data_IF_221670947171
#
_entry.id   IF_221670947171
#
_cell.length_a   1.000
_cell.length_b   1.000
_cell.length_c   1.000
_cell.angle_alpha   90.00
_cell.angle_beta   90.00
_cell.angle_gamma   90.00
#
_symmetry.space_group_name_H-M   'P 1'
#
loop_
_entity.id
_entity.type
_entity.pdbx_description
1 polymer ?
#
# COMPACT_ATOMS: atom_id res chain seq x y z
N UNK A 1 11.09 -5.89 17.85
CA UNK A 1 11.16 -5.10 16.81
C UNK A 1 10.48 -6.16 15.23
N UNK A 2 9.43 -5.42 14.51
CA UNK A 2 9.55 -6.08 13.28
C UNK A 2 10.10 -4.77 12.61
N UNK A 3 10.58 -5.31 11.36
CA UNK A 3 11.47 -4.33 10.65
C UNK A 3 10.29 -5.13 8.91
N UNK A 4 10.09 -4.04 8.35
CA UNK A 4 8.76 -4.23 7.05
C UNK A 4 10.10 -3.85 5.83
N UNK A 5 10.38 -4.59 5.05
CA UNK A 5 10.84 -5.03 3.95
C UNK A 5 9.90 -5.86 2.69
N UNK A 6 10.08 -5.40 1.64
CA UNK A 6 9.72 -6.03 0.78
C UNK A 6 10.96 -7.07 -0.24
N UNK A 7 12.00 -6.74 0.25
CA UNK A 7 13.05 -8.00 0.35
C UNK A 7 12.24 -9.34 0.17
N UNK A 8 13.25 -10.06 -0.45
CA UNK A 8 12.87 -11.55 -0.19
C UNK A 8 13.30 -12.23 1.23
N UNK A 9 12.52 -12.59 2.16
CA UNK A 9 12.76 -13.28 3.49
C UNK A 9 12.10 -14.19 3.79
N UNK A 10 12.67 -15.83 3.45
CA UNK A 10 12.18 -17.06 3.84
C UNK A 10 13.03 -18.03 4.75
N UNK A 11 11.88 -18.80 5.42
CA UNK A 11 12.75 -19.66 6.08
C UNK A 11 12.87 -20.97 5.43
N UNK A 12 14.15 -21.39 5.94
CA UNK A 12 14.96 -22.90 4.98
C UNK A 12 14.65 -23.99 6.12
N UNK A 13 14.39 -23.74 7.09
CA UNK A 13 14.15 -24.66 8.05
C UNK A 13 13.61 -26.00 8.15
N UNK A 14 13.27 -26.31 6.91
CA UNK A 14 12.83 -27.84 6.47
C UNK A 14 13.01 -27.99 5.04
N UNK A 15 13.51 -29.40 4.83
CA UNK A 15 13.55 -29.61 2.97
C UNK A 15 13.01 -29.34 1.99
N UNK A 16 11.71 -29.13 2.44
CA UNK A 16 10.55 -28.82 1.43
C UNK A 16 10.62 -27.10 1.22
N UNK A 17 11.26 -26.67 2.79
CA UNK A 17 11.54 -25.24 2.01
C UNK A 17 12.68 -24.56 1.93
N UNK A 18 13.88 -25.69 2.21
CA UNK A 18 15.32 -25.07 1.15
C UNK A 18 15.13 -25.65 -0.07
N UNK A 19 14.10 -26.40 -0.85
CA UNK A 19 13.57 -26.83 -2.15
C UNK A 19 13.31 -26.03 -2.80
N UNK A 20 12.21 -24.97 -2.37
CA UNK A 20 11.34 -23.59 -2.53
C UNK A 20 12.06 -22.63 -2.40
N UNK A 21 13.36 -22.42 -1.61
CA UNK A 21 13.86 -21.58 -1.69
C UNK A 21 15.23 -21.38 -2.91
N UNK A 22 15.59 -22.54 -3.47
CA UNK A 22 16.62 -22.92 -4.53
C UNK A 22 15.93 -22.81 -5.59
N UNK A 23 14.26 -22.88 -6.07
CA UNK A 23 13.97 -23.03 -6.93
C UNK A 23 13.18 -21.13 -7.05
N UNK A 24 12.65 -20.42 -6.24
CA UNK A 24 13.01 -19.15 -5.61
C UNK A 24 14.66 -18.47 -6.53
N UNK A 25 15.26 -19.19 -6.37
CA UNK A 25 17.08 -18.50 -6.62
C UNK A 25 17.13 -18.20 -7.95
N UNK A 26 16.24 -19.75 -8.47
CA UNK A 26 16.96 -20.02 -9.88
C UNK A 26 16.04 -19.68 -10.79
N UNK A 27 14.50 -19.00 -10.25
CA UNK A 27 13.68 -18.21 -11.05
C UNK A 27 13.89 -16.91 -11.03
N UNK A 28 14.97 -16.69 -10.16
CA UNK A 28 15.64 -14.97 -10.37
C UNK A 28 14.58 -14.02 -9.69
N UNK A 29 13.63 -15.08 -8.33
CA UNK A 29 12.46 -14.42 -7.35
C UNK A 29 13.36 -13.42 -6.34
N UNK A 30 14.27 -13.87 -6.32
CA UNK A 30 15.50 -13.58 -4.82
C UNK A 30 16.17 -12.39 -5.10
N UNK A 31 16.44 -12.33 -6.54
CA UNK A 31 17.40 -11.05 -6.96
C UNK A 31 16.15 -9.98 -7.60
N UNK A 32 15.13 -10.20 -7.85
CA UNK A 32 14.23 -9.55 -8.37
C UNK A 32 13.70 -8.95 -7.20
N UNK A 33 13.80 -9.29 -6.10
CA UNK A 33 13.27 -8.51 -4.68
C UNK A 33 14.27 -7.90 -3.71
N UNK A 34 15.66 -7.77 -4.92
CA UNK A 34 16.38 -7.01 -4.21
C UNK A 34 16.50 -5.50 -4.12
N UNK A 35 16.24 -4.81 -3.36
CA UNK A 35 16.43 -3.66 -3.33
C UNK A 35 17.65 -2.65 -3.82
N UNK A 36 18.84 -3.36 -3.96
CA UNK A 36 19.81 -3.05 -5.18
C UNK A 36 19.02 -2.79 -6.30
N UNK A 37 18.66 -3.43 -6.82
CA UNK A 37 17.79 -3.62 -8.27
C UNK A 37 17.00 -2.92 -8.43
N UNK A 38 16.64 -1.89 -9.80
CA UNK A 38 15.51 -1.26 -9.95
C UNK A 38 14.10 -2.01 -9.91
N UNK A 39 13.01 -1.74 -8.99
CA UNK A 39 12.00 -2.25 -9.00
C UNK A 39 10.70 -1.62 -9.83
N UNK A 40 10.20 -2.79 -9.99
CA UNK A 40 9.01 -2.02 -11.15
C UNK A 40 7.46 -2.38 -9.97
N UNK A 41 6.22 -1.22 -10.12
CA UNK A 41 5.02 -1.07 -9.23
C UNK A 41 4.14 -0.41 -9.75
N UNK A 42 2.95 -1.34 -9.27
CA UNK A 42 1.85 -0.55 -9.94
C UNK A 42 0.98 0.04 -8.79
N UNK A 43 1.14 1.26 -8.66
CA UNK A 43 0.79 2.39 -7.80
C UNK A 43 -1.17 1.81 -8.06
N UNK A 44 -1.96 1.98 -6.91
CA UNK A 44 -3.19 1.59 -6.74
C UNK A 44 -3.88 2.61 -5.79
N UNK A 45 -5.05 3.23 -6.05
CA UNK A 45 -5.96 3.79 -5.72
C UNK A 45 -6.37 2.76 -4.48
N UNK A 46 -6.95 3.52 -3.32
CA UNK A 46 -7.68 2.88 -1.93
C UNK A 46 -8.99 3.15 -2.53
N UNK A 47 -9.96 3.89 -2.24
CA UNK A 47 -11.29 4.42 -2.57
C UNK A 47 -11.47 4.58 -3.96
N UNK A 48 -13.08 3.06 -4.33
CA UNK A 48 -13.29 2.91 -5.31
C UNK A 48 -12.20 1.89 -6.39
N UNK A 49 -11.39 1.85 -5.94
CA UNK A 49 -10.68 1.23 -6.56
C UNK A 49 -10.22 -0.68 -5.56
N UNK A 50 -9.77 -0.27 -4.71
CA UNK A 50 -9.58 -1.57 -4.08
C UNK A 50 -10.43 -1.83 -2.97
N UNK A 51 -11.45 -0.91 -2.29
CA UNK A 51 -12.49 -1.01 -1.73
C UNK A 51 -13.72 -0.19 -2.38
N UNK A 52 -15.40 -0.41 -2.05
CA UNK A 52 -15.73 0.19 -2.63
C UNK A 52 -16.39 1.29 -2.34
N UNK A 53 -16.67 1.89 -3.41
CA UNK A 53 -16.24 3.61 -2.96
C UNK A 53 -17.90 3.97 -2.21
N UNK A 54 -17.34 4.59 -0.94
CA UNK A 54 -18.44 4.80 0.22
C UNK A 54 -18.83 6.39 0.08
N UNK A 55 -17.90 6.99 -0.82
CA UNK A 55 -17.70 8.70 -0.37
C UNK A 55 -16.01 8.79 0.50
N UNK A 56 -16.57 9.47 1.49
CA UNK A 56 -15.34 9.68 2.73
C UNK A 56 -15.44 8.07 3.50
N UNK A 57 -14.91 7.15 3.68
CA UNK A 57 -14.76 5.80 4.37
C UNK A 57 -14.31 6.37 6.26
N UNK A 58 -14.99 6.56 6.79
CA UNK A 58 -14.97 6.62 8.39
C UNK A 58 -15.00 5.71 9.33
N UNK A 59 -15.76 4.51 8.87
CA UNK A 59 -16.07 3.66 9.79
C UNK A 59 -15.29 2.34 9.36
N UNK A 60 -14.55 1.24 10.06
CA UNK A 60 -13.91 0.24 9.91
C UNK A 60 -14.87 -0.62 9.32
N UNK A 61 -16.19 -0.63 9.39
CA UNK A 61 -17.17 -1.60 9.11
C UNK A 61 -17.66 -1.13 8.36
N UNK A 62 -17.63 -0.01 7.02
CA UNK A 62 -17.71 0.61 5.70
C UNK A 62 -16.86 -0.32 4.76
N UNK A 63 -16.11 -0.87 5.57
CA UNK A 63 -14.91 -0.97 4.46
C UNK A 63 -15.07 -2.61 3.82
N UNK A 64 -15.26 -2.74 2.48
CA UNK A 64 -15.45 -3.92 1.96
C UNK A 64 -14.78 -3.52 0.38
N UNK A 65 -14.13 -4.55 0.55
CA UNK A 65 -13.15 -4.81 -0.93
C UNK A 65 -13.86 -5.02 -2.51
N UNK A 66 -13.33 -4.20 -3.20
CA UNK A 66 -14.08 -4.43 -4.67
C UNK A 66 -13.99 -5.80 -5.21
N UNK A 67 -15.16 -6.10 -6.14
CA UNK A 67 -14.91 -7.88 -6.48
C UNK A 67 -13.44 -7.65 -7.20
N UNK A 68 -13.44 -9.09 -7.33
CA UNK A 68 -12.15 -9.60 -7.99
C UNK A 68 -10.81 -8.18 -7.80
N UNK A 69 -10.43 -7.71 -6.66
CA UNK A 69 -9.39 -6.91 -6.52
C UNK A 69 -8.35 -7.80 -5.92
N UNK A 70 -8.86 -8.80 -5.26
CA UNK A 70 -7.61 -9.40 -4.89
C UNK A 70 -6.72 -10.54 -5.81
N UNK A 71 -7.70 -11.19 -6.73
CA UNK A 71 -7.35 -11.43 -8.00
C UNK A 71 -5.95 -10.79 -8.58
N UNK A 72 -6.78 -9.57 -9.03
CA UNK A 72 -6.04 -8.49 -9.53
C UNK A 72 -4.60 -8.42 -9.00
N UNK A 73 -4.62 -8.11 -7.60
CA UNK A 73 -3.55 -8.28 -6.89
C UNK A 73 -2.43 -9.15 -6.56
N UNK A 74 -3.23 -10.54 -7.23
CA UNK A 74 -2.29 -12.01 -6.72
C UNK A 74 -1.32 -11.89 -8.11
N UNK A 75 -2.26 -11.13 -9.16
CA UNK A 75 -1.21 -10.98 -10.79
C UNK A 75 -0.38 -9.85 -10.76
N UNK A 76 -0.70 -8.91 -9.60
CA UNK A 76 0.51 -8.12 -9.47
C UNK A 76 1.84 -8.87 -8.77
N UNK A 77 1.43 -9.54 -7.71
CA UNK A 77 2.47 -10.29 -6.81
C UNK A 77 3.12 -11.07 -7.50
N UNK A 78 2.57 -11.99 -8.59
CA UNK A 78 2.88 -12.87 -9.17
C UNK A 78 4.15 -12.72 -10.24
N UNK A 79 3.90 -11.42 -10.97
CA UNK A 79 4.53 -10.37 -12.11
C UNK A 79 5.75 -10.47 -11.26
N UNK A 80 6.37 -9.95 -10.10
CA UNK A 80 7.56 -9.27 -9.83
C UNK A 80 7.14 -8.22 -9.22
N UNK A 81 6.00 -7.47 -9.31
CA UNK A 81 5.65 -6.03 -9.40
C UNK A 81 5.40 -6.04 -8.11
N UNK A 82 5.93 -4.37 -7.19
CA UNK A 82 5.66 -4.14 -6.40
C UNK A 82 3.93 -3.54 -6.14
N UNK A 83 3.27 -4.04 -5.46
CA UNK A 83 1.89 -3.64 -5.18
C UNK A 83 1.85 -2.36 -3.93
N UNK A 84 1.80 -1.40 -4.54
CA UNK A 84 1.61 -0.08 -3.62
C UNK A 84 0.26 0.92 -3.83
N UNK A 85 -0.32 0.99 -2.18
CA UNK A 85 -1.69 2.17 -2.26
C UNK A 85 -1.34 3.33 -2.74
N UNK A 86 -1.31 4.19 -2.93
CA UNK A 86 -1.52 5.80 -2.71
C UNK A 86 -3.20 6.62 -2.74
N UNK A 87 -2.75 6.90 -1.84
CA UNK A 87 -4.32 7.41 -1.18
C UNK A 87 -4.20 8.69 -0.60
N UNK A 88 -4.78 9.47 -0.66
CA UNK A 88 -6.14 10.84 -0.02
C UNK A 88 -6.85 10.40 0.75
N UNK A 89 -6.21 11.05 2.14
CA UNK A 89 -7.46 11.12 3.09
C UNK A 89 -7.47 11.97 3.69
N UNK A 90 -8.33 13.10 3.03
CA UNK A 90 -8.69 14.22 3.94
C UNK A 90 -9.59 14.13 4.84
N UNK A 91 -9.82 12.87 5.16
CA UNK A 91 -10.84 12.74 6.69
C UNK A 91 -9.96 12.84 7.92
N UNK A 92 -8.91 13.10 8.13
CA UNK A 92 -8.08 13.10 9.10
C UNK A 92 -7.57 14.95 8.97
N UNK A 93 -7.34 15.60 8.16
CA UNK A 93 -6.82 16.59 8.14
C UNK A 93 -8.86 17.36 8.58
N UNK A 94 -9.83 17.06 8.35
CA UNK A 94 -10.67 17.26 8.84
C UNK A 94 -11.33 17.04 10.15
N UNK A 95 -10.60 16.06 10.48
CA UNK A 95 -10.75 15.66 12.05
C UNK A 95 -12.10 14.83 11.81
N UNK A 96 -12.44 13.80 11.12
CA UNK A 96 -13.80 12.79 10.92
C UNK A 96 -13.32 11.36 11.44
N UNK A 97 -11.63 11.45 10.96
CA UNK A 97 -11.25 9.86 11.68
C UNK A 97 -9.84 10.14 11.95
N UNK A 98 -9.42 9.51 12.93
CA UNK A 98 -7.88 9.68 13.72
C UNK A 98 -6.90 8.55 12.75
N UNK A 99 -5.80 9.35 13.08
CA UNK A 99 -4.10 8.30 12.25
C UNK A 99 -4.55 6.49 12.66
N UNK A 100 -5.00 6.22 13.84
CA UNK A 100 -4.78 5.21 14.86
C UNK A 100 -6.30 4.58 13.99
N UNK A 101 -7.53 5.02 13.74
CA UNK A 101 -8.69 5.02 12.85
C UNK A 101 -8.34 4.49 11.40
N UNK A 102 -7.58 5.13 10.76
CA UNK A 102 -7.68 4.99 9.90
C UNK A 102 -6.01 3.58 9.47
N UNK A 103 -5.55 3.27 10.56
CA UNK A 103 -4.67 2.21 10.53
C UNK A 103 -5.34 0.96 10.75
N UNK A 104 -6.78 1.01 11.81
CA UNK A 104 -7.32 -0.05 11.81
C UNK A 104 -7.93 -0.36 10.33
N UNK A 105 -8.59 0.46 9.30
CA UNK A 105 -9.16 0.08 8.10
C UNK A 105 -7.87 0.01 7.49
N UNK A 106 -6.94 0.13 6.96
CA UNK A 106 -5.87 -0.27 6.55
C UNK A 106 -5.44 -1.88 6.87
N UNK A 107 -5.46 -2.08 8.25
CA UNK A 107 -5.25 -3.46 9.10
C UNK A 107 -6.46 -4.55 8.30
N UNK A 108 -7.76 -3.76 8.19
CA UNK A 108 -8.59 -4.67 8.10
C UNK A 108 -8.34 -4.51 6.22
N UNK A 109 -8.24 -3.57 5.44
CA UNK A 109 -7.97 -4.26 3.87
C UNK A 109 -7.05 -5.59 4.05
N UNK A 110 -5.52 -5.13 4.42
CA UNK A 110 -3.87 -6.20 4.13
C UNK A 110 -4.98 -7.48 5.26
N UNK A 111 -5.91 -7.55 5.93
CA UNK A 111 -6.27 -8.49 6.41
C UNK A 111 -6.96 -9.32 5.30
N UNK A 112 -8.04 -9.02 5.20
CA UNK A 112 -9.20 -9.51 3.89
C UNK A 112 -8.55 -9.74 1.87
N UNK A 113 -7.12 -9.32 1.86
CA UNK A 113 -6.66 -9.53 0.89
C UNK A 113 -5.70 -10.51 1.13
N UNK A 114 -5.27 -10.70 2.69
CA UNK A 114 -4.06 -11.95 2.84
C UNK A 114 -5.30 -13.29 3.06
N UNK A 115 -6.48 -13.05 3.57
CA UNK A 115 -7.28 -14.21 3.18
C UNK A 115 -7.55 -14.97 1.88
N UNK A 116 -7.43 -14.10 1.23
CA UNK A 116 -7.92 -14.53 -0.31
C UNK A 116 -6.06 -14.63 -1.28
N UNK A 117 -4.98 -14.50 0.23
CA UNK A 117 -3.71 -14.63 -0.66
C UNK A 117 -3.18 -13.68 -1.41
N UNK A 118 -3.48 -12.50 -1.44
CA UNK A 118 -2.86 -11.06 -2.17
C UNK A 118 -2.59 -10.46 -0.59
N UNK A 119 -1.27 -10.08 -1.06
CA UNK A 119 -0.78 -8.59 -0.22
C UNK A 119 0.02 -7.45 -0.77
N UNK A 120 0.28 -6.33 -0.10
CA UNK A 120 0.35 -5.01 -0.25
C UNK A 120 1.84 -4.90 -0.45
N UNK A 121 2.67 -3.92 -0.61
CA UNK A 121 4.23 -4.00 -0.37
C UNK A 121 4.42 -3.04 0.03
N UNK A 122 3.40 -2.08 0.50
CA UNK A 122 3.34 -0.28 0.66
C UNK A 122 2.07 0.51 0.49
N UNK A 123 1.77 1.11 1.90
CA UNK A 123 0.67 1.96 1.88
C UNK A 123 0.94 3.61 1.77
N UNK A 124 0.76 4.18 1.20
CA UNK A 124 1.03 5.75 1.23
C UNK A 124 -0.56 6.31 1.00
N UNK A 125 -0.08 7.55 2.37
CA UNK A 125 -1.65 8.54 2.24
C UNK A 125 -1.45 10.09 2.51
N UNK A 126 -2.16 10.46 2.42
CA UNK A 126 -1.66 12.09 2.34
C UNK A 126 -3.28 11.91 3.15
N UNK A 127 -2.72 12.70 4.56
CA UNK A 127 -3.82 13.25 5.32
C UNK A 127 -4.39 14.43 5.42
N UNK A 128 -3.48 15.61 4.38
CA UNK A 128 -3.40 17.15 4.39
C UNK A 128 -4.46 17.53 3.54
N UNK A 129 -5.43 18.50 3.82
CA UNK A 129 -6.38 19.42 2.90
C UNK A 129 -6.06 20.50 2.69
N UNK A 130 -5.82 21.26 1.87
CA UNK A 130 -5.85 23.14 2.05
C UNK A 130 -7.05 23.59 1.90
N UNK A 131 -8.37 23.21 1.70
CA UNK A 131 -9.15 24.22 2.13
C UNK A 131 -9.82 24.16 4.01
N UNK A 132 -9.89 24.82 4.34
CA UNK A 132 -10.77 24.79 5.80
C UNK A 132 -11.94 25.54 6.12
N UNK A 133 -12.03 25.19 7.03
CA UNK A 133 -13.82 25.47 7.48
C UNK A 133 -14.77 24.37 7.48
N UNK A 134 -13.71 23.47 8.07
CA UNK A 134 -15.06 22.10 8.93
C UNK A 134 -14.88 22.04 10.11
N UNK A 135 -16.14 21.79 11.08
CA UNK A 135 -16.06 21.69 12.19
C UNK A 135 -14.71 20.19 12.85
N UNK A 136 -14.60 20.87 13.77
CA UNK A 136 -13.62 19.56 14.45
C UNK A 136 -12.07 19.31 13.59
N UNK A 137 -11.93 20.41 12.82
CA UNK A 137 -10.75 20.10 11.81
C UNK A 137 -9.42 20.23 12.41
N UNK A 138 -8.10 19.99 11.78
CA UNK A 138 -7.09 19.58 12.15
C UNK A 138 -6.08 20.94 11.60
N UNK A 139 -5.92 22.06 12.13
CA UNK A 139 -5.13 22.89 11.46
C UNK A 139 -3.91 22.75 10.60
N UNK A 140 -3.23 21.73 11.58
CA UNK A 140 -2.01 21.57 11.46
C UNK A 140 -1.60 20.69 10.00
N UNK A 141 -2.88 20.21 9.57
CA UNK A 141 -2.56 19.32 8.56
C UNK A 141 -3.51 20.43 7.43
N UNK A 142 -3.56 21.28 7.79
CA UNK A 142 -4.93 22.50 6.39
C UNK A 142 -3.50 23.24 6.06
N UNK A 143 -2.64 22.39 4.92
CA UNK A 143 -1.86 22.78 4.09
C UNK A 143 -1.79 22.54 2.55
N UNK A 144 -1.56 23.18 1.81
CA UNK A 144 -0.40 22.43 0.54
C UNK A 144 0.51 21.75 0.54
N UNK A 145 0.15 20.74 0.08
CA UNK A 145 1.46 19.46 0.53
C UNK A 145 2.39 19.05 -0.57
N UNK A 146 3.25 18.41 -0.79
CA UNK A 146 3.67 17.94 -2.32
C UNK A 146 2.89 16.39 -2.55
N UNK A 147 2.62 15.76 -1.10
CA UNK A 147 2.32 14.26 -1.12
C UNK A 147 1.09 13.94 -1.76
N UNK A 148 -0.24 15.56 -1.64
CA UNK A 148 -1.67 15.21 -2.33
C UNK A 148 -1.68 15.29 -3.52
N UNK A 149 -2.56 13.83 -4.05
CA UNK A 149 -2.76 13.71 -5.15
C UNK A 149 -3.07 14.94 -5.88
N UNK A 150 -3.54 15.24 -7.28
CA UNK A 150 -1.97 15.10 -8.14
C UNK A 150 -0.90 15.37 -8.01
N UNK A 151 -0.61 15.51 -6.58
CA UNK A 151 0.98 16.23 -6.71
C UNK A 151 2.06 15.06 -6.77
N UNK A 152 3.11 14.69 -7.25
CA UNK A 152 3.76 13.25 -6.66
C UNK A 152 4.26 12.44 -5.52
N UNK A 153 4.39 13.50 -5.18
CA UNK A 153 4.91 13.09 -3.67
C UNK A 153 4.74 11.82 -2.78
N UNK A 154 4.08 11.40 -3.10
CA UNK A 154 3.93 9.74 -2.26
C UNK A 154 4.34 9.40 -3.85
N UNK A 155 4.47 8.92 -4.98
CA UNK A 155 5.35 8.43 -6.05
C UNK A 155 6.56 8.81 -5.94
N UNK A 156 7.22 9.78 -5.29
CA UNK A 156 8.71 9.75 -5.35
C UNK A 156 9.06 9.48 -3.81
N UNK A 157 8.20 9.47 -2.73
CA UNK A 157 8.50 8.64 -1.74
C UNK A 157 8.53 7.03 -1.98
N UNK A 158 7.50 6.49 -2.66
CA UNK A 158 7.63 4.98 -2.97
C UNK A 158 8.73 4.76 -3.56
N UNK A 159 9.32 5.68 -4.71
CA UNK A 159 10.54 5.50 -5.47
C UNK A 159 11.46 5.42 -5.09
N UNK A 160 11.80 6.47 -4.02
CA UNK A 160 12.99 6.00 -3.08
C UNK A 160 13.24 5.52 -1.83
N UNK A 161 12.49 5.08 -1.26
CA UNK A 161 11.96 4.05 -0.25
C UNK A 161 12.23 2.53 -0.86
N UNK A 162 11.63 2.12 -1.93
CA UNK A 162 11.66 0.59 -2.75
C UNK A 162 12.57 0.69 -4.08
N UNK A 163 13.21 1.98 -4.43
CA UNK A 163 14.40 1.57 -5.75
C UNK A 163 13.31 2.17 -6.56
N UNK A 164 12.44 2.36 -7.12
CA UNK A 164 11.41 2.14 -8.46
C UNK A 164 11.57 3.03 -9.57
N UNK A 165 11.85 2.22 -10.66
CA UNK A 165 12.31 3.18 -11.83
C UNK A 165 10.80 3.58 -12.16
N UNK A 166 10.31 4.99 -12.08
CA UNK A 166 9.18 5.47 -12.64
C UNK A 166 8.61 5.81 -14.01
N UNK A 167 10.16 5.32 -14.86
CA UNK A 167 9.65 5.25 -16.28
C UNK A 167 9.38 4.07 -16.72
N UNK A 168 8.73 3.04 -16.02
CA UNK A 168 8.48 1.99 -16.49
C UNK A 168 6.52 1.66 -16.23
#
# INVERSE_FOLDING_TARGET
>A
FCYDSPEYVKDMGTPERYYSVCEDYKTGRVSGKNLKNKQKAVFLDRDGTINKYVGFLRNIAEFELMDGVADAIKKINASGYLAIVVTNQPVIARGEVSFEELEEIHNKMETLLGKEGAYLDAIYFCPHHPHKGYEGERPELKFDCDCRKPKPGMLLNAARDFNIDLSQ
#
